data_IF_986533472411
#
_entry.id   IF_986533472411
#
_cell.length_a   1.000
_cell.length_b   1.000
_cell.length_c   1.000
_cell.angle_alpha   90.00
_cell.angle_beta   90.00
_cell.angle_gamma   90.00
#
_symmetry.space_group_name_H-M   'P 1'
#
loop_
_entity.id
_entity.type
_entity.pdbx_description
1 polymer ?
#
# COMPACT_ATOMS: atom_id res chain seq x y z
N UNK A 1 -4.08 -1.05 59.35
CA UNK A 1 -3.43 0.20 58.08
C UNK A 1 -4.08 1.27 58.29
N UNK A 2 -3.06 2.10 58.89
CA UNK A 2 -3.16 3.39 59.14
C UNK A 2 -1.54 3.43 58.63
N UNK A 3 -1.86 4.94 57.24
CA UNK A 3 -0.57 5.31 56.66
C UNK A 3 -1.22 5.16 55.12
N UNK A 4 -1.74 6.07 54.52
CA UNK A 4 -1.95 6.58 53.25
C UNK A 4 -2.54 7.88 53.08
N UNK A 5 -3.06 8.25 54.04
CA UNK A 5 -3.87 9.08 53.86
C UNK A 5 -3.22 10.72 53.59
N UNK A 6 -1.97 10.78 53.63
CA UNK A 6 -0.82 12.04 53.80
C UNK A 6 -0.86 12.44 52.08
N UNK A 7 -0.56 11.04 50.88
CA UNK A 7 -0.73 11.25 49.84
C UNK A 7 -1.99 11.48 49.04
N UNK A 8 -3.05 11.24 49.25
CA UNK A 8 -4.14 11.56 48.66
C UNK A 8 -4.77 13.15 48.65
N UNK A 9 -4.16 13.66 50.02
CA UNK A 9 -4.37 15.26 49.93
C UNK A 9 -4.09 15.51 48.88
N UNK A 10 -2.59 15.85 48.80
CA UNK A 10 -2.15 16.25 47.72
C UNK A 10 -2.34 16.25 46.29
N UNK A 11 -2.87 15.17 46.01
CA UNK A 11 -3.48 15.00 44.58
C UNK A 11 -4.96 16.49 44.62
N UNK A 12 -5.54 16.47 45.47
CA UNK A 12 -6.53 16.86 45.64
C UNK A 12 -6.60 18.56 45.58
N UNK A 13 -5.45 19.02 45.86
CA UNK A 13 -5.06 20.16 45.61
C UNK A 13 -4.69 20.87 43.98
N UNK A 14 -4.51 19.93 43.15
CA UNK A 14 -4.53 20.53 41.76
C UNK A 14 -5.59 20.26 40.88
N UNK A 15 -6.53 19.53 41.66
CA UNK A 15 -7.46 19.18 40.36
C UNK A 15 -8.54 20.40 41.00
N UNK A 16 -8.46 20.75 42.37
CA UNK A 16 -9.32 21.73 42.49
C UNK A 16 -8.97 23.41 41.79
N UNK A 17 -8.03 23.51 41.27
CA UNK A 17 -7.57 24.70 40.47
C UNK A 17 -7.93 24.68 38.89
N UNK A 18 -7.78 23.11 38.42
CA UNK A 18 -8.59 23.05 37.31
C UNK A 18 -9.87 22.91 36.87
N UNK A 19 -10.69 22.48 37.90
CA UNK A 19 -12.58 23.15 38.49
C UNK A 19 -12.36 24.24 38.26
N UNK A 20 -11.91 25.30 39.06
CA UNK A 20 -12.56 26.41 39.43
C UNK A 20 -11.62 27.22 37.77
N UNK A 21 -10.79 26.94 37.13
CA UNK A 21 -10.53 27.43 35.80
C UNK A 21 -11.76 27.17 34.29
N UNK A 22 -12.22 26.09 34.96
CA UNK A 22 -13.31 25.81 33.86
C UNK A 22 -14.90 26.65 34.38
N UNK A 23 -15.06 27.18 35.53
CA UNK A 23 -15.89 27.65 35.70
C UNK A 23 -15.61 29.05 35.52
N UNK A 24 -14.94 29.34 35.36
CA UNK A 24 -14.16 31.54 35.55
C UNK A 24 -14.23 30.95 33.49
N UNK A 25 -14.10 30.09 32.92
CA UNK A 25 -13.90 30.36 31.63
C UNK A 25 -15.36 30.09 30.41
N UNK A 26 -16.16 30.07 31.17
CA UNK A 26 -17.24 29.59 30.53
C UNK A 26 -18.12 30.87 30.57
N UNK A 27 -18.48 31.46 29.34
CA UNK A 27 -18.82 32.72 29.33
C UNK A 27 -20.14 32.39 28.02
N UNK A 28 -20.90 31.40 28.42
CA UNK A 28 -22.22 30.77 27.90
C UNK A 28 -23.26 31.39 28.95
N UNK A 29 -24.04 33.00 28.42
CA UNK A 29 -25.15 32.73 29.57
C UNK A 29 -26.13 32.15 28.71
N UNK A 30 -27.06 31.21 29.34
CA UNK A 30 -27.95 30.34 28.61
C UNK A 30 -29.35 31.32 28.97
N UNK A 31 -29.37 31.81 27.45
CA UNK A 31 -30.74 33.09 27.35
C UNK A 31 -31.55 31.99 27.05
N UNK A 32 -32.43 30.96 27.55
CA UNK A 32 -33.48 29.95 26.43
C UNK A 32 -34.54 31.05 26.46
N UNK A 33 -34.66 32.01 25.13
CA UNK A 33 -36.23 32.39 24.49
C UNK A 33 -36.81 31.67 24.04
N UNK A 34 -38.52 31.37 24.65
CA UNK A 34 -38.97 30.24 23.91
C UNK A 34 -40.09 31.12 22.69
N UNK A 35 -39.77 31.00 21.64
CA UNK A 35 -40.85 31.73 19.99
C UNK A 35 -41.58 30.19 20.40
N UNK A 36 -42.45 30.26 20.79
CA UNK A 36 -43.89 29.02 19.95
C UNK A 36 -44.78 30.49 19.38
N UNK A 37 -44.83 30.26 18.28
CA UNK A 37 -46.33 31.42 17.62
C UNK A 37 -46.55 30.51 16.47
N UNK A 38 -48.10 29.66 16.67
CA UNK A 38 -48.63 28.80 15.83
C UNK A 38 -48.82 29.58 14.98
N UNK A 39 -48.69 28.84 13.29
CA UNK A 39 -48.99 29.59 12.08
C UNK A 39 -50.06 29.13 10.90
N UNK A 40 -50.72 27.90 11.32
CA UNK A 40 -52.10 27.04 10.84
C UNK A 40 -53.23 26.84 11.17
N UNK A 41 -54.20 27.97 10.37
CA UNK A 41 -55.16 27.83 10.32
C UNK A 41 -55.95 26.82 9.56
N UNK A 42 -56.09 26.11 10.31
CA UNK A 42 -56.87 24.61 9.29
C UNK A 42 -57.90 25.11 7.89
N UNK A 43 -57.42 25.39 7.12
CA UNK A 43 -58.99 25.39 5.97
C UNK A 43 -59.26 24.00 5.68
N UNK A 44 -60.34 23.67 6.74
CA UNK A 44 -61.06 22.38 6.32
C UNK A 44 -62.08 22.82 5.14
N UNK A 45 -61.87 22.34 3.76
CA UNK A 45 -62.89 22.47 2.99
C UNK A 45 -63.99 21.46 3.08
N UNK A 46 -65.07 22.47 2.88
CA UNK A 46 -66.36 21.84 3.03
C UNK A 46 -66.93 20.96 2.12
N UNK A 47 -66.62 20.01 2.49
CA UNK A 47 -67.77 19.21 1.43
C UNK A 47 -69.20 19.39 1.07
N UNK A 48 -69.45 20.75 0.32
CA UNK A 48 -70.69 21.26 0.02
C UNK A 48 -71.22 20.14 -1.28
N UNK A 49 -72.00 19.66 -1.11
CA UNK A 49 -72.82 18.93 -2.07
C UNK A 49 -73.62 19.63 -3.01
N UNK A 50 -72.79 20.08 -4.13
CA UNK A 50 -73.51 20.76 -5.38
C UNK A 50 -73.55 19.88 -6.53
N UNK A 51 -74.47 19.10 -6.33
CA UNK A 51 -75.56 18.09 -7.58
C UNK A 51 -76.04 19.53 -8.31
N UNK A 52 -75.06 20.03 -9.45
CA UNK A 52 -75.58 20.82 -10.26
C UNK A 52 -75.90 20.12 -11.73
N UNK A 53 -76.56 19.17 -12.22
CA UNK A 53 -76.66 18.40 -13.35
C UNK A 53 -77.39 19.37 -14.45
N UNK A 54 -77.26 20.87 -14.36
CA UNK A 54 -78.05 21.71 -14.89
C UNK A 54 -77.41 21.89 -16.43
N UNK A 55 -75.69 21.53 -16.78
CA UNK A 55 -75.37 21.82 -17.06
C UNK A 55 -74.30 20.46 -18.62
N UNK A 56 -74.74 19.23 -18.10
CA UNK A 56 -74.70 18.25 -19.20
C UNK A 56 -74.33 18.52 -20.93
N UNK A 57 -75.50 18.98 -20.72
CA UNK A 57 -76.00 19.10 -22.52
C UNK A 57 -75.34 20.24 -23.56
N UNK A 58 -74.90 21.40 -22.65
CA UNK A 58 -73.92 22.48 -22.89
C UNK A 58 -73.02 22.07 -23.56
N UNK A 59 -72.90 22.40 -24.90
CA UNK A 59 -71.78 21.99 -26.06
C UNK A 59 -70.37 23.17 -25.70
N UNK A 60 -70.36 24.18 -25.79
CA UNK A 60 -69.51 24.63 -25.20
C UNK A 60 -68.63 24.04 -23.84
N UNK A 61 -69.77 23.42 -22.62
CA UNK A 61 -69.23 22.98 -21.66
C UNK A 61 -68.59 21.27 -22.22
N UNK A 62 -69.23 20.85 -22.78
CA UNK A 62 -68.84 19.83 -23.36
C UNK A 62 -67.01 20.09 -23.91
N UNK A 63 -66.97 20.81 -24.93
CA UNK A 63 -65.76 21.35 -25.25
C UNK A 63 -64.55 21.30 -24.70
N UNK A 64 -64.80 22.20 -23.42
CA UNK A 64 -63.73 22.49 -22.44
C UNK A 64 -63.53 21.58 -21.57
N UNK A 65 -64.54 20.68 -21.00
CA UNK A 65 -64.54 19.57 -20.43
C UNK A 65 -63.82 18.29 -20.97
N UNK A 66 -63.56 18.54 -22.54
CA UNK A 66 -63.01 17.32 -23.17
C UNK A 66 -61.65 18.43 -23.57
N UNK A 67 -61.33 19.34 -23.78
CA UNK A 67 -59.88 19.96 -23.59
C UNK A 67 -59.41 19.73 -22.02
N UNK A 68 -59.69 19.44 -21.41
CA UNK A 68 -60.09 19.75 -19.72
C UNK A 68 -59.29 18.03 -19.89
N UNK A 69 -60.01 17.11 -19.77
CA UNK A 69 -59.90 15.48 -19.84
C UNK A 69 -58.82 15.48 -20.65
N UNK A 70 -58.65 15.37 -22.16
CA UNK A 70 -57.26 15.68 -22.94
C UNK A 70 -55.98 16.23 -22.56
N UNK A 71 -55.92 17.27 -21.75
CA UNK A 71 -55.03 17.91 -21.20
C UNK A 71 -54.32 17.24 -19.80
N UNK A 72 -55.41 16.70 -19.29
CA UNK A 72 -55.45 16.02 -17.70
C UNK A 72 -54.91 14.60 -18.26
N UNK A 73 -55.43 14.16 -18.99
CA UNK A 73 -54.86 12.80 -19.53
C UNK A 73 -53.30 12.34 -20.00
N UNK A 74 -52.98 13.84 -20.59
CA UNK A 74 -51.42 13.70 -21.08
C UNK A 74 -50.72 14.01 -19.72
N UNK A 75 -51.17 15.22 -18.93
CA UNK A 75 -50.67 15.10 -17.31
C UNK A 75 -50.84 14.35 -16.93
N UNK A 76 -51.44 13.20 -17.07
CA UNK A 76 -51.22 12.15 -16.10
C UNK A 76 -50.36 10.99 -16.95
N UNK A 77 -50.36 10.58 -17.91
CA UNK A 77 -49.07 10.34 -18.84
C UNK A 77 -47.79 10.42 -18.12
N UNK A 78 -47.52 11.55 -18.50
CA UNK A 78 -46.18 12.48 -18.39
C UNK A 78 -45.70 12.23 -16.60
N UNK A 79 -46.79 12.49 -15.99
CA UNK A 79 -46.78 12.45 -14.42
C UNK A 79 -46.33 10.39 -14.12
N UNK A 80 -46.90 9.19 -15.06
CA UNK A 80 -46.23 8.05 -14.74
C UNK A 80 -45.11 8.05 -14.88
N UNK A 81 -44.94 8.42 -16.23
CA UNK A 81 -43.71 8.30 -16.95
C UNK A 81 -42.37 8.45 -16.11
N UNK A 82 -42.43 9.91 -15.89
CA UNK A 82 -41.95 10.45 -14.67
C UNK A 82 -41.60 9.47 -13.49
N UNK A 83 -42.66 8.77 -12.91
CA UNK A 83 -42.50 7.82 -11.62
C UNK A 83 -42.42 6.62 -12.51
N UNK A 84 -42.09 5.86 -13.08
CA UNK A 84 -41.41 5.03 -13.46
C UNK A 84 -40.33 5.06 -13.27
N UNK A 85 -39.57 6.05 -14.28
CA UNK A 85 -38.22 6.73 -14.59
C UNK A 85 -37.24 6.92 -12.98
N UNK A 86 -38.04 7.49 -11.76
CA UNK A 86 -37.73 7.94 -10.55
C UNK A 86 -38.05 6.34 -9.91
N UNK A 87 -38.72 5.44 -10.15
CA UNK A 87 -39.02 3.56 -9.73
C UNK A 87 -38.10 2.86 -10.26
N UNK A 88 -36.93 3.07 -11.33
CA UNK A 88 -36.27 2.49 -12.01
C UNK A 88 -34.85 3.13 -11.29
N UNK A 89 -34.81 4.34 -11.36
CA UNK A 89 -33.68 4.66 -10.54
C UNK A 89 -33.36 4.33 -8.79
N UNK A 90 -34.82 4.51 -8.54
CA UNK A 90 -34.49 4.10 -6.83
C UNK A 90 -34.13 2.58 -7.27
N UNK A 91 -34.97 1.74 -8.02
CA UNK A 91 -34.06 0.14 -7.87
C UNK A 91 -33.02 -0.24 -8.09
N UNK A 92 -32.35 0.50 -9.21
CA UNK A 92 -30.94 0.31 -9.50
C UNK A 92 -30.07 0.91 -8.71
N UNK A 93 -30.37 1.81 -7.76
CA UNK A 93 -29.33 2.23 -6.86
C UNK A 93 -29.47 1.31 -5.61
N UNK A 94 -30.78 0.64 -5.58
CA UNK A 94 -31.20 -0.50 -4.37
C UNK A 94 -30.30 -1.91 -4.48
N UNK A 95 -30.05 -2.24 -6.02
CA UNK A 95 -29.41 -3.11 -6.39
C UNK A 95 -27.73 -3.01 -6.62
N UNK A 96 -26.84 -2.05 -6.56
CA UNK A 96 -25.90 -0.95 -6.08
C UNK A 96 -25.38 -1.68 -4.56
N UNK A 97 -26.43 -1.06 -4.02
CA UNK A 97 -26.02 -0.72 -2.90
C UNK A 97 -26.26 -2.40 -2.00
N UNK A 98 -27.00 -3.21 -2.61
CA UNK A 98 -27.02 -4.67 -2.14
C UNK A 98 -25.64 -5.83 -2.84
N UNK A 99 -25.12 -5.28 -3.77
CA UNK A 99 -23.66 -5.79 -4.59
C UNK A 99 -22.99 -5.17 -3.36
N UNK A 100 -23.21 -3.80 -3.03
CA UNK A 100 -22.03 -3.77 -2.06
C UNK A 100 -21.80 -4.43 -0.82
N UNK A 101 -23.43 -4.75 -0.52
CA UNK A 101 -23.45 -5.64 0.69
C UNK A 101 -22.87 -6.97 0.76
N UNK A 102 -23.43 -7.51 -0.58
CA UNK A 102 -22.73 -8.99 -0.61
C UNK A 102 -21.21 -8.98 -0.77
N UNK A 103 -20.22 -7.89 -1.47
CA UNK A 103 -19.35 -8.19 -1.53
C UNK A 103 -18.43 -7.61 -0.66
N UNK A 104 -19.09 -7.03 0.34
CA UNK A 104 -18.51 -6.87 1.72
C UNK A 104 -18.58 -8.18 2.51
N UNK A 105 -19.97 -8.99 2.81
CA UNK A 105 -19.64 -9.95 2.87
C UNK A 105 -18.93 -11.20 2.70
N UNK A 106 -18.86 -11.02 1.74
CA UNK A 106 -18.20 -12.48 0.94
C UNK A 106 -17.11 -12.26 1.52
N UNK A 107 -16.44 -10.50 1.47
CA UNK A 107 -14.62 -10.10 2.01
C UNK A 107 -14.51 -10.85 3.64
N UNK A 108 -15.87 -10.46 3.92
CA UNK A 108 -15.82 -10.61 5.65
C UNK A 108 -15.82 -12.10 5.71
N UNK A 109 -16.77 -12.92 5.10
CA UNK A 109 -16.17 -14.61 5.41
C UNK A 109 -15.43 -14.57 5.28
N UNK A 110 -14.96 -14.78 3.35
CA UNK A 110 -13.46 -14.86 3.36
C UNK A 110 -12.59 -14.66 4.42
N UNK A 111 -12.49 -13.73 5.32
CA UNK A 111 -11.70 -13.30 6.51
C UNK A 111 -11.71 -14.47 7.72
N UNK A 112 -12.80 -14.00 8.14
CA UNK A 112 -13.12 -15.35 9.05
C UNK A 112 -12.82 -16.69 8.40
N UNK A 113 -12.83 -17.48 7.64
CA UNK A 113 -12.43 -18.36 7.01
C UNK A 113 -10.90 -18.90 7.11
N UNK A 114 -10.49 -17.60 6.54
CA UNK A 114 -8.42 -17.75 6.90
C UNK A 114 -8.31 -17.91 8.44
N UNK A 115 -8.73 -16.79 9.13
CA UNK A 115 -8.74 -16.93 10.79
C UNK A 115 -8.97 -17.90 11.23
N UNK A 116 -10.11 -19.09 11.20
CA UNK A 116 -10.46 -19.98 11.69
C UNK A 116 -9.37 -21.21 11.10
N UNK A 117 -8.79 -20.84 10.19
CA UNK A 117 -7.89 -21.91 9.41
C UNK A 117 -5.95 -21.46 10.10
N UNK A 118 -5.96 -20.89 10.41
CA UNK A 118 -5.39 -20.33 11.10
C UNK A 118 -5.32 -20.01 12.60
N UNK A 119 -6.18 -20.00 13.26
CA UNK A 119 -6.29 -20.93 14.42
C UNK A 119 -6.13 -22.37 14.72
N UNK A 120 -6.91 -23.45 13.78
CA UNK A 120 -6.71 -24.42 14.31
C UNK A 120 -5.32 -25.20 14.02
N UNK A 121 -4.11 -24.43 13.31
CA UNK A 121 -2.82 -24.46 13.64
C UNK A 121 -2.18 -24.11 14.82
N UNK A 122 -2.91 -23.33 15.23
CA UNK A 122 -2.24 -22.93 16.67
C UNK A 122 -2.73 -23.39 17.83
N UNK A 123 -3.24 -25.06 18.12
CA UNK A 123 -3.44 -25.25 18.58
C UNK A 123 -3.14 -25.17 20.30
N UNK A 124 -3.27 -23.98 20.58
CA UNK A 124 -3.50 -22.88 21.96
C UNK A 124 -4.87 -22.94 22.56
N UNK A 125 -5.01 -24.21 23.30
CA UNK A 125 -5.87 -24.65 24.42
C UNK A 125 -6.74 -22.95 24.88
N UNK A 126 -8.49 -23.24 24.95
CA UNK A 126 -9.09 -22.53 25.70
C UNK A 126 -8.88 -21.94 26.95
N UNK A 127 -7.74 -21.45 27.39
CA UNK A 127 -7.44 -21.26 28.67
C UNK A 127 -6.50 -19.85 29.13
N UNK A 128 -6.43 -19.13 27.99
CA UNK A 128 -6.05 -17.66 28.57
C UNK A 128 -6.72 -16.41 28.05
N UNK A 129 -7.40 -15.95 28.54
CA UNK A 129 -8.32 -14.95 28.64
C UNK A 129 -7.35 -13.29 28.50
N UNK A 130 -6.04 -13.66 28.83
CA UNK A 130 -4.92 -12.99 28.83
C UNK A 130 -4.10 -12.72 27.22
N UNK A 131 -4.56 -13.72 26.03
CA UNK A 131 -3.84 -13.71 24.65
C UNK A 131 -4.23 -12.97 23.99
N UNK A 132 -5.62 -12.30 24.38
CA UNK A 132 -6.61 -12.02 23.10
C UNK A 132 -6.19 -10.59 22.55
N UNK A 133 -5.52 -9.60 23.85
CA UNK A 133 -5.26 -8.21 23.36
C UNK A 133 -3.92 -7.78 23.04
N UNK A 134 -3.23 -9.00 22.55
CA UNK A 134 -1.63 -9.32 22.37
C UNK A 134 -1.71 -9.23 20.47
N UNK A 135 -2.88 -10.48 20.15
CA UNK A 135 -2.76 -11.55 18.61
C UNK A 135 -3.80 -10.67 17.82
N UNK A 136 -4.63 -9.83 18.13
CA UNK A 136 -5.77 -8.72 17.60
C UNK A 136 -4.76 -7.64 16.64
N UNK A 137 -3.47 -7.46 17.18
CA UNK A 137 -2.64 -6.79 16.29
C UNK A 137 -1.72 -6.87 15.21
N UNK A 138 -1.73 -8.78 15.36
CA UNK A 138 -0.87 -9.20 13.99
C UNK A 138 -1.66 -9.64 12.86
N UNK A 139 -2.96 -9.96 13.01
CA UNK A 139 -3.45 -10.33 11.83
C UNK A 139 -4.05 -9.90 10.29
N UNK A 140 -4.59 -8.83 10.97
CA UNK A 140 -4.96 -7.76 9.58
C UNK A 140 -4.16 -7.37 8.88
N UNK A 141 -2.94 -6.91 8.87
CA UNK A 141 -1.77 -6.60 8.06
C UNK A 141 -1.91 -6.93 6.86
N UNK A 142 -0.96 -8.72 6.64
CA UNK A 142 -0.86 -9.50 5.74
C UNK A 142 -2.27 -9.35 4.45
N UNK A 143 -3.16 -9.10 4.29
CA UNK A 143 -4.55 -8.86 3.55
C UNK A 143 -4.42 -7.97 2.65
N UNK A 144 -4.05 -6.76 3.07
CA UNK A 144 -3.51 -5.67 2.84
C UNK A 144 -2.42 -5.70 2.37
N UNK A 145 -2.32 -6.55 1.42
CA UNK A 145 -0.71 -6.31 0.19
C UNK A 145 -2.00 -5.26 -0.37
N UNK A 146 -1.21 -3.83 -0.16
CA UNK A 146 -2.05 -2.70 0.09
C UNK A 146 -2.40 -2.47 -2.27
N UNK A 147 -3.46 -2.23 -2.64
CA UNK A 147 -3.54 -1.57 -4.22
C UNK A 147 -2.53 -0.86 -3.69
N UNK A 148 -2.06 0.54 -3.11
CA UNK A 148 -0.98 1.37 -2.95
C UNK A 148 0.29 1.17 -2.55
N UNK A 149 0.39 -0.04 -1.74
CA UNK A 149 1.74 -0.88 -2.35
C UNK A 149 2.20 -1.40 -3.29
N UNK A 150 0.95 -1.67 -3.89
CA UNK A 150 1.33 -2.39 -5.50
C UNK A 150 2.20 -1.02 -6.22
N UNK A 151 0.95 -0.12 -6.25
CA UNK A 151 0.94 0.76 -7.04
C UNK A 151 2.97 1.80 -6.88
N UNK A 152 2.97 2.05 -5.64
CA UNK A 152 3.98 2.82 -4.98
C UNK A 152 5.17 1.83 -5.46
N UNK A 153 5.98 0.48 -5.41
CA UNK A 153 6.45 -0.23 -5.94
C UNK A 153 6.89 -0.23 -7.68
N UNK A 154 5.55 0.03 -8.45
CA UNK A 154 5.23 -0.13 -9.64
C UNK A 154 6.25 1.24 -10.20
N UNK A 155 5.79 2.75 -9.65
CA UNK A 155 6.31 3.45 -9.61
C UNK A 155 8.20 4.10 -9.16
N UNK A 156 8.39 3.25 -8.38
CA UNK A 156 9.59 2.71 -7.68
C UNK A 156 10.28 2.33 -8.50
N UNK A 157 9.93 1.00 -9.64
CA UNK A 157 10.54 0.10 -10.09
C UNK A 157 10.96 1.20 -11.58
N UNK A 158 9.88 1.81 -12.10
CA UNK A 158 9.87 3.13 -13.20
C UNK A 158 11.28 4.21 -13.08
N UNK A 159 10.89 4.66 -11.80
CA UNK A 159 12.30 5.29 -11.67
C UNK A 159 12.89 5.22 -11.07
N UNK A 160 13.59 3.75 -10.88
CA UNK A 160 14.99 3.20 -10.37
C UNK A 160 15.30 2.12 -11.86
N UNK A 161 14.31 2.48 -13.10
CA UNK A 161 14.84 1.85 -14.13
C UNK A 161 16.09 2.19 -14.63
N UNK A 162 16.82 3.35 -14.98
CA UNK A 162 18.12 3.79 -15.07
C UNK A 162 18.86 3.50 -14.49
N UNK A 163 18.82 3.25 -13.00
CA UNK A 163 19.95 2.65 -12.30
C UNK A 163 19.93 1.49 -11.95
N UNK A 164 18.70 0.40 -12.35
CA UNK A 164 18.41 -0.64 -13.26
C UNK A 164 19.54 -1.16 -14.05
N UNK A 165 19.53 -0.19 -15.24
CA UNK A 165 19.92 -0.62 -16.44
C UNK A 165 22.01 -0.41 -16.19
N UNK A 166 22.10 0.89 -15.48
CA UNK A 166 23.54 0.61 -14.98
C UNK A 166 24.28 -0.49 -14.61
N UNK A 167 23.37 -0.95 -13.16
CA UNK A 167 24.03 -2.15 -12.76
C UNK A 167 24.16 -2.94 -13.55
N UNK A 168 22.99 -3.50 -14.59
CA UNK A 168 23.13 -4.44 -15.50
C UNK A 168 24.38 -4.24 -15.94
N UNK A 169 24.33 -3.13 -16.94
CA UNK A 169 25.55 -2.60 -17.88
C UNK A 169 26.71 -2.81 -17.44
N UNK A 170 27.33 -2.47 -16.37
CA UNK A 170 28.52 -2.15 -15.19
C UNK A 170 28.85 -3.87 -14.69
N UNK A 171 27.81 -4.32 -14.69
CA UNK A 171 28.09 -6.03 -14.32
C UNK A 171 28.81 -6.70 -15.78
N UNK A 172 27.74 -6.09 -16.51
CA UNK A 172 28.17 -7.13 -18.14
C UNK A 172 29.71 -6.96 -18.83
N UNK A 173 29.65 -5.22 -18.57
CA UNK A 173 30.99 -4.85 -19.09
C UNK A 173 32.19 -5.78 -17.84
N UNK A 174 31.91 -5.57 -16.65
CA UNK A 174 33.06 -6.30 -16.00
C UNK A 174 33.49 -7.93 -16.29
N UNK A 175 32.52 -8.55 -16.31
CA UNK A 175 32.60 -9.75 -16.43
C UNK A 175 32.98 -10.07 -18.14
N UNK A 176 32.81 -9.32 -19.14
CA UNK A 176 33.42 -9.19 -20.52
C UNK A 176 35.19 -8.81 -20.65
N UNK A 177 35.20 -7.97 -19.99
CA UNK A 177 36.72 -7.55 -19.32
C UNK A 177 37.51 -8.39 -18.60
N UNK A 178 37.00 -9.37 -17.51
CA UNK A 178 37.10 -10.63 -16.73
C UNK A 178 37.71 -11.66 -17.67
N UNK A 179 36.35 -12.04 -18.98
CA UNK A 179 36.56 -13.24 -19.84
C UNK A 179 37.42 -12.83 -20.77
N UNK A 180 37.94 -11.49 -21.35
CA UNK A 180 38.72 -11.54 -22.25
C UNK A 180 40.54 -11.77 -21.80
N UNK A 181 40.41 -11.47 -20.34
CA UNK A 181 41.86 -11.76 -19.78
C UNK A 181 41.95 -12.86 -19.14
N UNK A 182 40.73 -13.72 -19.33
CA UNK A 182 41.04 -15.29 -18.97
C UNK A 182 41.50 -16.02 -20.25
N UNK A 183 40.77 -15.37 -20.93
CA UNK A 183 40.44 -16.78 -22.29
C UNK A 183 41.57 -16.22 -23.29
N UNK A 184 41.49 -14.60 -23.43
CA UNK A 184 42.92 -14.31 -24.56
C UNK A 184 44.25 -14.18 -23.64
N UNK A 185 44.33 -13.95 -22.54
CA UNK A 185 45.63 -13.78 -21.47
C UNK A 185 46.09 -12.55 -22.35
N UNK A 186 45.26 -11.31 -22.64
CA UNK A 186 45.36 -9.85 -23.22
C UNK A 186 45.36 -9.17 -22.01
N UNK A 187 45.83 -7.66 -21.93
CA UNK A 187 45.63 -6.76 -21.03
C UNK A 187 45.05 -5.45 -21.51
N UNK A 188 45.39 -5.61 -23.40
CA UNK A 188 44.95 -4.21 -23.82
C UNK A 188 44.77 -4.67 -25.26
N UNK A 189 43.67 -3.60 -25.79
CA UNK A 189 43.08 -4.04 -26.50
C UNK A 189 43.21 -2.52 -27.93
N UNK A 190 43.80 -2.65 -28.87
CA UNK A 190 43.70 -1.42 -29.89
C UNK A 190 44.39 -0.14 -28.99
N UNK A 191 45.80 -0.54 -28.52
CA UNK A 191 46.72 0.19 -27.78
C UNK A 191 45.90 1.32 -27.10
N UNK A 192 44.78 0.67 -26.20
CA UNK A 192 44.05 1.12 -25.23
C UNK A 192 43.92 -0.39 -23.84
N UNK A 193 44.45 0.03 -22.66
CA UNK A 193 44.13 -0.60 -21.76
C UNK A 193 42.51 -1.16 -21.74
N UNK A 194 42.00 -2.39 -21.81
CA UNK A 194 41.20 -2.91 -22.06
C UNK A 194 39.50 -2.22 -21.02
N UNK A 195 40.12 -1.95 -19.72
CA UNK A 195 39.46 -1.31 -18.87
C UNK A 195 38.61 0.42 -19.89
N UNK A 196 39.50 0.66 -20.06
CA UNK A 196 39.24 1.94 -20.98
C UNK A 196 37.89 1.67 -22.37
N UNK A 197 38.44 0.39 -22.84
CA UNK A 197 37.56 -0.42 -24.20
C UNK A 197 36.27 -0.52 -23.93
N UNK A 198 36.21 -1.39 -22.56
CA UNK A 198 35.05 -1.96 -22.51
C UNK A 198 34.30 -0.96 -21.66
N UNK A 199 33.00 -0.56 -22.49
CA UNK A 199 32.20 0.46 -22.08
C UNK A 199 30.77 -0.42 -21.34
N UNK A 200 30.23 0.23 -20.63
CA UNK A 200 29.11 -0.30 -19.61
C UNK A 200 27.91 -0.52 -21.03
N UNK A 201 28.28 0.72 -22.15
CA UNK A 201 26.71 1.03 -22.83
C UNK A 201 27.33 -0.20 -24.51
N UNK A 202 28.21 -0.48 -24.54
CA UNK A 202 28.53 -1.12 -25.51
C UNK A 202 29.45 -2.52 -25.34
N UNK A 203 29.15 -3.43 -24.50
CA UNK A 203 29.85 -4.26 -24.46
C UNK A 203 29.15 -5.73 -24.98
N UNK A 204 27.98 -5.14 -25.19
CA UNK A 204 27.45 -6.26 -26.04
C UNK A 204 27.18 -6.22 -27.79
N UNK A 205 28.04 -5.16 -27.71
CA UNK A 205 28.37 -4.98 -29.57
C UNK A 205 29.54 -5.97 -29.73
N UNK A 206 28.88 -7.38 -29.80
CA UNK A 206 30.30 -8.33 -30.58
C UNK A 206 31.13 -7.98 -31.74
N UNK A 207 30.68 -7.05 -32.58
CA UNK A 207 31.57 -6.92 -33.34
C UNK A 207 32.58 -5.54 -32.80
N UNK A 208 32.34 -4.95 -32.00
CA UNK A 208 33.56 -4.03 -31.57
C UNK A 208 34.59 -4.80 -30.83
N UNK A 209 34.57 -5.50 -30.53
CA UNK A 209 35.44 -6.68 -29.52
C UNK A 209 35.67 -7.40 -30.37
N UNK A 210 35.30 -8.25 -31.28
CA UNK A 210 35.74 -8.93 -31.78
C UNK A 210 36.56 -8.04 -32.96
N UNK A 211 36.45 -6.81 -33.54
CA UNK A 211 37.28 -6.30 -34.51
C UNK A 211 38.73 -5.83 -33.86
N UNK A 212 38.20 -5.20 -32.61
CA UNK A 212 39.69 -5.37 -31.90
C UNK A 212 40.74 -6.49 -31.28
N UNK A 213 39.96 -7.42 -30.97
CA UNK A 213 40.59 -8.35 -30.62
C UNK A 213 41.50 -9.42 -32.27
N UNK A 214 40.59 -9.09 -33.41
CA UNK A 214 40.87 -9.45 -34.44
C UNK A 214 42.04 -8.54 -35.16
N UNK A 215 42.06 -7.96 -34.67
CA UNK A 215 43.14 -6.24 -35.21
C UNK A 215 44.27 -6.76 -34.18
N UNK A 216 44.21 -6.94 -33.08
CA UNK A 216 45.20 -7.11 -31.90
C UNK A 216 45.65 -8.64 -32.42
N UNK A 217 45.20 -9.57 -32.74
CA UNK A 217 46.11 -10.49 -33.24
C UNK A 217 46.55 -10.76 -34.59
N UNK A 218 46.20 -9.38 -35.69
CA UNK A 218 47.04 -9.33 -36.70
C UNK A 218 48.21 -8.97 -36.29
N UNK A 219 48.11 -7.86 -35.68
CA UNK A 219 49.46 -7.30 -35.02
C UNK A 219 50.75 -8.13 -34.52
N UNK A 220 50.06 -8.67 -33.18
CA UNK A 220 50.73 -9.94 -32.61
C UNK A 220 51.22 -10.70 -33.13
N UNK A 221 50.71 -11.48 -34.02
CA UNK A 221 50.65 -13.09 -33.98
C UNK A 221 51.05 -13.01 -35.79
N UNK A 222 50.70 -12.17 -36.41
CA UNK A 222 51.02 -12.41 -37.88
C UNK A 222 52.17 -10.99 -38.22
N UNK A 223 53.21 -11.11 -37.33
CA UNK A 223 54.29 -10.36 -37.88
C UNK A 223 54.81 -10.67 -39.11
N UNK A 224 54.51 -9.32 -40.19
CA UNK A 224 54.66 -9.35 -41.48
C UNK A 224 55.91 -10.56 -41.75
N UNK A 225 55.97 -11.27 -42.74
CA UNK A 225 57.02 -12.38 -43.33
C UNK A 225 57.36 -11.49 -44.30
N UNK A 226 57.83 -10.13 -44.36
CA UNK A 226 58.12 -9.16 -45.41
C UNK A 226 59.50 -9.49 -46.27
N UNK A 227 59.87 -10.90 -45.18
CA UNK A 227 61.69 -11.03 -45.21
C UNK A 227 61.71 -12.01 -45.50
N UNK A 228 61.45 -13.11 -46.24
CA UNK A 228 61.69 -14.85 -46.05
C UNK A 228 60.18 -15.61 -46.91
N UNK A 229 60.80 -15.90 -48.39
CA UNK A 229 59.83 -16.22 -49.06
C UNK A 229 58.47 -17.62 -48.47
N UNK A 230 57.65 -17.68 -49.06
CA UNK A 230 56.78 -18.95 -49.28
C UNK A 230 56.49 -20.03 -48.62
N UNK A 231 56.72 -19.37 -47.06
CA UNK A 231 56.95 -20.54 -45.91
C UNK A 231 55.45 -19.72 -45.76
N UNK A 232 53.87 -19.46 -45.93
CA UNK A 232 52.67 -19.26 -45.61
C UNK A 232 51.95 -20.36 -44.34
N UNK A 233 52.78 -20.59 -43.70
CA UNK A 233 52.01 -21.58 -42.88
C UNK A 233 53.22 -21.95 -41.57
N UNK A 234 53.54 -20.89 -40.81
CA UNK A 234 54.14 -21.22 -39.35
C UNK A 234 53.61 -20.28 -38.88
N UNK A 235 52.62 -20.14 -37.25
CA UNK A 235 52.57 -18.99 -36.46
C UNK A 235 53.44 -18.63 -35.89
N UNK A 236 54.46 -18.02 -36.49
CA UNK A 236 55.73 -17.73 -36.02
C UNK A 236 56.10 -16.95 -34.65
N UNK A 237 54.81 -16.78 -33.72
CA UNK A 237 54.90 -16.59 -32.25
C UNK A 237 53.68 -16.97 -31.56
N UNK A 238 53.64 -18.25 -32.20
CA UNK A 238 52.73 -19.42 -30.51
C UNK A 238 53.10 -19.87 -29.39
N UNK A 239 54.28 -18.97 -29.11
CA UNK A 239 55.01 -19.10 -27.83
C UNK A 239 54.32 -17.87 -26.95
N UNK A 240 53.87 -16.66 -27.51
CA UNK A 240 53.53 -15.83 -27.42
C UNK A 240 51.62 -16.04 -26.82
N UNK A 241 51.70 -15.89 -25.56
CA UNK A 241 50.50 -16.39 -24.75
C UNK A 241 49.04 -15.95 -25.06
N UNK A 242 49.08 -15.15 -25.95
CA UNK A 242 47.66 -14.64 -26.28
C UNK A 242 47.56 -14.92 -28.10
N UNK A 243 48.54 -15.33 -28.90
CA UNK A 243 48.64 -15.79 -29.63
C UNK A 243 48.41 -17.33 -29.80
N UNK A 244 48.48 -18.27 -28.77
CA UNK A 244 48.50 -19.99 -28.56
C UNK A 244 46.62 -19.41 -27.99
N UNK A 245 46.26 -18.70 -27.26
CA UNK A 245 45.27 -18.69 -26.53
C UNK A 245 43.79 -18.54 -28.10
N UNK A 246 44.47 -17.67 -28.48
CA UNK A 246 43.00 -17.21 -30.20
C UNK A 246 43.53 -19.02 -31.27
N UNK A 247 43.85 -19.58 -30.50
CA UNK A 247 44.78 -20.93 -31.68
C UNK A 247 43.63 -21.87 -31.10
N UNK A 248 43.82 -22.05 -29.08
CA UNK A 248 43.11 -22.61 -27.89
C UNK A 248 41.49 -22.03 -28.63
N UNK A 249 40.81 -21.05 -28.11
CA UNK A 249 39.30 -20.75 -28.64
C UNK A 249 38.75 -20.98 -30.28
N UNK A 250 39.81 -21.09 -31.61
CA UNK A 250 40.15 -21.25 -32.54
C UNK A 250 39.88 -22.59 -32.68
N UNK A 251 40.83 -23.62 -32.00
CA UNK A 251 40.39 -25.06 -31.80
C UNK A 251 39.29 -26.02 -31.03
N UNK A 252 38.57 -24.78 -29.87
CA UNK A 252 37.26 -25.60 -28.89
C UNK A 252 36.43 -24.99 -30.09
N UNK A 253 36.09 -24.18 -31.16
CA UNK A 253 35.15 -24.46 -32.02
C UNK A 253 35.17 -25.22 -33.19
N UNK A 254 36.50 -25.10 -33.61
CA UNK A 254 36.67 -26.32 -34.74
C UNK A 254 35.54 -27.47 -35.24
N UNK A 255 34.84 -27.84 -36.44
CA UNK A 255 34.49 -29.36 -36.50
C UNK A 255 35.41 -29.90 -37.26
N UNK A 256 35.16 -31.31 -36.95
CA UNK A 256 35.79 -32.33 -38.26
C UNK A 256 35.29 -32.10 -39.69
N UNK A 257 36.22 -31.91 -40.93
CA UNK A 257 36.19 -31.93 -41.48
C UNK A 257 35.89 -30.28 -41.79
N UNK A 258 35.39 -29.17 -40.94
CA UNK A 258 35.73 -27.97 -41.43
C UNK A 258 36.77 -27.00 -40.91
N UNK A 259 37.49 -26.57 -41.38
CA UNK A 259 38.50 -25.65 -41.38
C UNK A 259 37.92 -23.80 -41.02
N UNK A 260 38.41 -23.46 -39.62
CA UNK A 260 37.89 -22.65 -38.92
C UNK A 260 38.68 -21.12 -39.18
N UNK A 261 38.65 -20.53 -39.67
CA UNK A 261 40.14 -19.26 -39.46
C UNK A 261 39.90 -18.77 -38.15
N UNK A 262 41.19 -18.27 -37.87
CA UNK A 262 41.20 -17.88 -36.54
C UNK A 262 40.52 -16.50 -36.02
N UNK A 263 39.99 -15.64 -37.14
CA UNK A 263 38.86 -14.87 -37.16
C UNK A 263 37.79 -15.08 -36.51
N UNK A 264 37.60 -16.36 -37.13
CA UNK A 264 35.75 -16.86 -37.18
C UNK A 264 36.09 -17.38 -35.83
N UNK A 265 37.28 -18.35 -35.33
CA UNK A 265 37.23 -18.82 -33.86
C UNK A 265 37.18 -17.83 -32.66
N UNK A 266 37.58 -16.14 -32.97
CA UNK A 266 37.86 -15.20 -32.12
C UNK A 266 36.37 -14.50 -32.13
N UNK A 267 35.72 -14.31 -32.96
CA UNK A 267 33.88 -13.88 -33.58
C UNK A 267 33.55 -14.78 -32.39
N UNK A 268 33.32 -16.28 -32.85
CA UNK A 268 32.61 -17.09 -31.55
C UNK A 268 32.48 -16.82 -30.43
N UNK A 269 34.33 -17.12 -30.18
CA UNK A 269 34.74 -17.02 -28.55
C UNK A 269 34.20 -15.33 -28.21
N UNK A 270 34.21 -14.29 -28.81
CA UNK A 270 33.69 -13.01 -28.22
C UNK A 270 32.27 -13.38 -28.23
N UNK A 271 31.31 -13.96 -28.74
CA UNK A 271 30.11 -13.75 -29.08
C UNK A 271 29.62 -15.12 -27.45
N UNK A 272 30.38 -16.42 -27.52
CA UNK A 272 30.11 -16.98 -25.88
C UNK A 272 30.27 -16.14 -24.79
N UNK A 273 31.32 -14.76 -24.77
CA UNK A 273 31.38 -13.88 -23.89
C UNK A 273 30.60 -13.03 -23.66
N UNK A 274 30.19 -12.85 -24.62
CA UNK A 274 28.46 -11.75 -24.56
C UNK A 274 27.70 -12.45 -23.82
N UNK A 275 27.45 -13.76 -24.26
CA UNK A 275 26.37 -14.69 -23.75
C UNK A 275 26.41 -14.65 -22.17
N UNK A 276 27.88 -15.52 -22.15
CA UNK A 276 28.24 -15.53 -20.57
C UNK A 276 28.33 -14.48 -19.82
N UNK A 277 27.97 -13.19 -20.18
CA UNK A 277 28.03 -11.71 -19.30
C UNK A 277 26.57 -11.54 -19.06
N UNK A 278 25.76 -11.72 -19.95
CA UNK A 278 24.04 -11.95 -19.98
C UNK A 278 24.04 -12.43 -18.29
N UNK A 279 24.09 -14.00 -17.71
CA UNK A 279 23.87 -13.85 -16.45
C UNK A 279 24.42 -12.92 -15.49
N UNK A 280 25.85 -12.39 -15.21
CA UNK A 280 25.88 -11.35 -14.26
C UNK A 280 25.46 -10.17 -14.14
N UNK A 281 24.98 -9.89 -15.64
CA UNK A 281 24.43 -8.31 -15.99
C UNK A 281 22.78 -8.88 -15.35
N UNK A 282 22.14 -9.67 -15.59
CA UNK A 282 21.15 -9.73 -15.08
C UNK A 282 20.74 -9.90 -13.71
N UNK A 283 21.29 -10.89 -13.13
CA UNK A 283 21.83 -10.73 -11.79
C UNK A 283 21.98 -9.78 -11.03
N UNK A 284 22.94 -8.77 -11.68
CA UNK A 284 22.83 -7.35 -10.95
C UNK A 284 21.71 -6.25 -11.28
N UNK A 285 21.19 -6.77 -12.04
CA UNK A 285 19.52 -5.80 -12.40
C UNK A 285 18.95 -6.48 -10.98
N UNK A 286 18.48 -7.18 -11.23
CA UNK A 286 17.75 -8.36 -10.38
C UNK A 286 17.71 -7.69 -8.78
N UNK A 287 19.20 -7.75 -8.30
CA UNK A 287 20.08 -7.07 -7.25
C UNK A 287 19.26 -5.67 -6.93
N UNK A 288 19.88 -4.68 -8.07
CA UNK A 288 19.57 -3.60 -7.74
C UNK A 288 17.76 -3.03 -7.76
N UNK A 289 16.82 -4.13 -8.57
CA UNK A 289 15.04 -4.05 -8.74
C UNK A 289 15.44 -4.78 -7.05
N UNK A 290 15.60 -5.50 -6.42
CA UNK A 290 15.17 -6.02 -5.20
C UNK A 290 15.77 -4.92 -4.29
N UNK A 291 16.77 -4.44 -4.47
CA UNK A 291 17.34 -3.14 -3.47
C UNK A 291 16.22 -2.17 -3.62
N UNK A 292 15.57 -1.42 -4.68
CA UNK A 292 14.70 -0.37 -5.00
C UNK A 292 13.38 -0.68 -4.37
N UNK A 293 12.71 -2.29 -4.11
CA UNK A 293 11.51 -2.10 -3.80
C UNK A 293 11.71 -2.62 -2.35
N UNK A 294 13.13 -3.01 -1.57
CA UNK A 294 13.01 -3.01 -0.46
C UNK A 294 13.16 -1.47 0.20
N UNK A 295 13.62 -0.48 -0.46
CA UNK A 295 13.98 0.72 -0.32
C UNK A 295 12.13 1.21 0.42
N UNK A 296 11.50 0.86 -0.77
CA UNK A 296 9.97 1.34 -0.49
C UNK A 296 9.35 0.77 0.94
N UNK A 297 9.27 -0.64 0.71
CA UNK A 297 9.02 -1.60 1.75
C UNK A 297 9.37 -0.85 3.39
N UNK A 298 10.56 -0.30 3.27
CA UNK A 298 11.10 0.06 4.29
C UNK A 298 10.54 1.14 5.02
N UNK A 299 10.25 2.33 4.02
CA UNK A 299 9.46 3.74 4.04
C UNK A 299 8.52 3.55 4.25
N UNK A 300 7.35 2.24 4.01
CA UNK A 300 6.22 2.01 4.25
C UNK A 300 5.77 1.73 5.65
N UNK A 301 6.54 0.79 5.61
CA UNK A 301 6.67 0.02 7.35
C UNK A 301 6.61 1.03 8.23
N UNK A 302 7.93 2.27 8.10
CA UNK A 302 8.12 3.54 8.59
C UNK A 302 6.98 4.38 8.84
N UNK A 303 5.92 4.53 8.00
CA UNK A 303 5.01 5.43 7.39
C UNK A 303 3.71 4.48 8.84
N UNK A 304 3.82 3.24 8.41
CA UNK A 304 2.24 2.99 9.28
C UNK A 304 3.04 2.84 10.55
N UNK A 305 4.46 2.47 11.06
CA UNK A 305 4.65 2.08 12.52
C UNK A 305 3.76 4.01 12.79
N UNK A 306 4.81 5.11 12.44
CA UNK A 306 4.76 6.32 13.04
C UNK A 306 2.83 6.85 13.30
N UNK A 307 2.16 5.87 12.43
CA UNK A 307 0.43 5.97 12.26
C UNK A 307 -0.12 5.27 13.40
N UNK A 308 0.78 4.09 13.49
CA UNK A 308 0.34 3.04 14.94
C UNK A 308 0.44 3.80 15.93
N UNK A 309 1.78 4.34 16.19
CA UNK A 309 2.09 5.02 17.20
C UNK A 309 1.38 5.63 17.75
N UNK A 310 0.87 6.80 16.60
CA UNK A 310 0.30 8.23 17.02
C UNK A 310 -0.93 7.82 17.84
N UNK A 311 -2.06 6.86 16.73
CA UNK A 311 -3.33 6.06 17.45
C UNK A 311 -3.46 5.57 19.09
N UNK A 312 -2.29 4.36 19.23
CA UNK A 312 -1.72 4.09 20.39
C UNK A 312 -1.87 5.09 21.67
N UNK A 313 -0.78 5.86 21.49
CA UNK A 313 -0.85 6.72 22.61
C UNK A 313 -2.75 7.56 22.86
N UNK A 314 -3.21 7.83 21.72
CA UNK A 314 -4.25 9.02 21.77
C UNK A 314 -5.53 7.56 22.31
N UNK A 315 -5.19 6.19 21.78
CA UNK A 315 -6.21 5.16 22.67
C UNK A 315 -5.40 4.67 24.34
N UNK A 316 -4.47 4.87 24.62
CA UNK A 316 -4.18 5.09 25.35
C UNK A 316 -4.50 5.99 26.53
N UNK A 317 -4.46 7.32 26.71
CA UNK A 317 -4.97 8.47 26.87
C UNK A 317 -6.27 8.42 26.95
N UNK A 318 -7.46 8.29 26.08
CA UNK A 318 -8.49 7.95 26.38
C UNK A 318 -8.65 7.05 27.69
N UNK A 319 -8.13 5.35 27.78
CA UNK A 319 -8.33 4.68 28.49
C UNK A 319 -8.28 5.49 30.16
N UNK A 320 -6.99 5.70 29.93
CA UNK A 320 -6.48 6.79 31.36
C UNK A 320 -7.55 7.45 31.66
N UNK A 321 -7.86 8.61 30.76
CA UNK A 321 -9.22 9.55 31.26
C UNK A 321 -10.19 8.65 31.73
N UNK A 322 -11.10 7.41 31.41
CA UNK A 322 -12.20 6.86 31.86
C UNK A 322 -11.71 6.10 33.41
N UNK A 323 -10.10 5.36 33.05
CA UNK A 323 -10.23 5.26 34.70
C UNK A 323 -9.68 6.38 36.17
N UNK A 324 -9.01 7.82 35.49
CA UNK A 324 -9.50 8.66 36.04
C UNK A 324 -10.81 9.15 36.52
N UNK A 325 -11.75 8.91 35.86
CA UNK A 325 -13.12 9.36 35.87
C UNK A 325 -13.71 8.38 36.66
N UNK A 326 -13.51 7.04 36.56
CA UNK A 326 -14.41 5.38 37.48
C UNK A 326 -13.69 5.96 39.16
N UNK A 327 -12.32 6.27 39.05
CA UNK A 327 -11.49 6.55 40.45
C UNK A 327 -11.79 7.56 41.12
N UNK A 328 -12.44 9.04 40.79
CA UNK A 328 -13.33 10.47 41.19
C UNK A 328 -14.64 9.77 41.26
N UNK A 329 -15.35 8.97 40.84
CA UNK A 329 -16.72 8.58 41.31
C UNK A 329 -16.44 7.22 42.60
N UNK A 330 -15.42 6.49 42.43
CA UNK A 330 -15.25 5.71 43.23
C UNK A 330 -15.05 6.41 44.93
N UNK A 331 -14.07 7.81 45.09
CA UNK A 331 -13.53 8.53 46.03
C UNK A 331 -15.27 9.17 46.44
N UNK A 332 -15.60 9.92 45.53
CA UNK A 332 -17.21 10.57 45.77
C UNK A 332 -18.14 9.88 46.39
N UNK A 333 -18.69 8.41 45.57
CA UNK A 333 -19.38 7.74 46.63
C UNK A 333 -18.86 7.23 48.15
N UNK A 334 -17.57 6.77 48.07
CA UNK A 334 -17.28 6.42 49.54
C UNK A 334 -17.42 7.34 50.66
N UNK A 335 -17.09 8.78 50.43
CA UNK A 335 -17.07 10.05 51.25
C UNK A 335 -19.01 9.98 51.13
N UNK A 336 -20.03 10.38 50.30
CA UNK A 336 -21.27 9.96 50.48
C UNK A 336 -21.63 9.41 51.31
N UNK A 337 -21.05 7.75 50.71
CA UNK A 337 -21.45 6.33 51.88
C UNK A 337 -21.04 6.53 53.41
N UNK A 338 -19.78 7.19 53.36
CA UNK A 338 -18.66 7.36 54.51
C UNK A 338 -19.84 8.16 55.81
N UNK A 339 -20.26 9.53 55.15
CA UNK A 339 -21.21 10.86 55.90
C UNK A 339 -22.72 9.82 55.91
N UNK A 340 -23.33 9.13 55.02
CA UNK A 340 -24.56 8.38 55.35
C UNK A 340 -24.26 7.53 57.02
N UNK A 341 -23.45 6.55 56.87
CA UNK A 341 -23.13 5.68 57.65
C UNK A 341 -22.95 7.00 58.95
N UNK A 342 -22.27 7.55 59.14
CA UNK A 342 -21.97 8.47 60.30
C UNK A 342 -23.07 9.34 60.58
N UNK A 343 -24.10 9.35 59.89
CA UNK A 343 -25.40 9.92 60.19
C UNK A 343 -26.10 9.35 60.45
N UNK A 344 -26.37 7.76 60.14
CA UNK A 344 -27.19 6.76 60.71
C UNK A 344 -26.93 6.47 62.56
N UNK A 345 -25.73 6.45 62.34
CA UNK A 345 -24.06 6.43 63.58
C UNK A 345 -25.27 6.45 64.67
N UNK A 346 -25.08 8.42 64.62
CA UNK A 346 -25.52 9.49 65.09
C UNK A 346 -27.23 9.57 65.55
N UNK A 347 -27.97 8.95 64.60
CA UNK A 347 -29.44 8.59 64.39
C UNK A 347 -29.72 7.43 65.70
N UNK A 348 -28.93 6.38 65.50
CA UNK A 348 -28.98 5.34 66.47
C UNK A 348 -28.88 5.63 68.23
N UNK A 349 -27.91 6.61 68.05
CA UNK A 349 -27.53 7.45 69.60
C UNK A 349 -28.56 8.03 70.08
N UNK A 350 -29.66 8.99 69.36
CA UNK A 350 -30.75 9.63 69.84
C UNK A 350 -31.39 8.56 69.90
N UNK A 351 -31.95 7.90 69.14
CA UNK A 351 -33.33 6.67 69.63
C UNK A 351 -32.76 5.67 70.71
N UNK A 352 -31.76 5.50 70.85
CA UNK A 352 -31.14 4.86 72.36
C UNK A 352 -31.55 5.97 73.87
N UNK A 353 -31.07 7.53 73.73
CA UNK A 353 -31.47 8.34 74.39
C UNK A 353 -32.98 8.23 74.57
N UNK A 354 -33.46 8.22 73.98
CA UNK A 354 -35.18 8.49 74.15
C UNK A 354 -35.83 7.29 74.28
N UNK A 355 -35.67 6.14 74.30
CA UNK A 355 -36.90 5.15 74.64
C UNK A 355 -36.08 4.63 76.46
N UNK A 356 -34.79 5.57 76.86
CA UNK A 356 -34.69 5.56 78.55
C UNK A 356 -35.51 6.92 78.51
#
# INVERSE_FOLDING_TARGET
>A
MKLHYTKILLICLPLNILVLSSYVHNKNKPSITSHHTPRYTSRVLSECDTESSIYDSDEEINSVKEIFERQTSQRLREYDERLQEKRQKRKEQRDKNIQKIIQKDKMEKNLAEKIEKGCLMCGCGLGSVAGSVGLFGGIAINIWKNVALDVGIKEAIKAAAAEISASANAAGAAEIMKLIKSKFVVSTLGNKTLKSFINPNTYTQVTSIYEAVSNQYLQTCAKDSLGKGFLRFADGNRDIPFCNSVWEQTQAVSQSRKYISHIDGIRTAVETMVADAEEPAKAAAEAARESAINAIKARETGLINTVFMSKQTAIIASVVAILIIVLVMIIIYLVLRYRRKKKMNKKAQYTKLLNQ
#
